data_IF_206779733086
#
_entry.id   IF_206779733086
#
_cell.length_a   1.000
_cell.length_b   1.000
_cell.length_c   1.000
_cell.angle_alpha   90.00
_cell.angle_beta   90.00
_cell.angle_gamma   90.00
#
_symmetry.space_group_name_H-M   'P 1'
#
loop_
_entity.id
_entity.type
_entity.pdbx_description
1 polymer ?
#
# COMPACT_ATOMS: atom_id res chain seq x y z
N UNK A 1 -6.37 -17.93 -2.77
CA UNK A 1 -6.75 -16.86 -2.40
C UNK A 1 -5.99 -15.59 -3.39
N UNK A 2 -6.31 -14.63 -4.37
CA UNK A 2 -5.54 -14.14 -5.10
C UNK A 2 -5.79 -12.50 -4.25
N UNK A 3 -5.06 -11.57 -3.85
CA UNK A 3 -5.40 -10.67 -3.56
C UNK A 3 -4.56 -10.02 -4.66
N UNK A 4 -4.83 -7.96 -5.17
CA UNK A 4 -3.90 -7.00 -5.96
C UNK A 4 -3.69 -6.01 -4.46
N UNK A 5 -2.39 -5.67 -5.07
CA UNK A 5 -1.83 -4.74 -4.41
C UNK A 5 -1.21 -3.26 -5.14
N UNK A 6 -2.16 -2.29 -5.01
CA UNK A 6 -1.85 -1.17 -5.93
C UNK A 6 -1.21 0.21 -4.63
N UNK A 7 -0.16 1.04 -4.66
CA UNK A 7 0.05 2.14 -4.14
C UNK A 7 0.25 3.42 -4.53
N UNK A 8 0.16 4.50 -4.00
CA UNK A 8 1.23 5.67 -4.72
C UNK A 8 0.69 6.11 -6.08
N UNK A 9 -0.99 5.77 -6.11
CA UNK A 9 -1.31 6.30 -6.83
C UNK A 9 -1.42 8.02 -7.07
N UNK A 10 -1.48 8.74 -6.43
CA UNK A 10 -1.26 10.40 -6.09
C UNK A 10 -2.28 11.00 -7.32
N UNK A 11 -3.60 10.35 -7.41
CA UNK A 11 -4.26 11.30 -8.26
C UNK A 11 -4.50 12.83 -7.31
N UNK A 12 -4.80 13.18 -9.07
CA UNK A 12 -5.03 14.57 -8.62
C UNK A 12 -6.11 15.14 -9.05
N UNK A 13 -6.65 16.14 -9.17
CA UNK A 13 -8.34 16.46 -9.41
C UNK A 13 -8.19 16.57 -11.24
N UNK A 14 -9.45 16.30 -11.64
CA UNK A 14 -9.88 16.28 -12.83
C UNK A 14 -9.04 17.15 -13.50
N UNK A 15 -8.49 16.66 -14.54
CA UNK A 15 -7.71 17.90 -15.35
C UNK A 15 -6.13 18.44 -14.95
N UNK A 16 -5.85 17.75 -13.60
CA UNK A 16 -4.86 18.60 -13.17
C UNK A 16 -3.38 17.40 -13.14
N UNK A 17 -2.07 17.53 -13.21
CA UNK A 17 -1.39 16.91 -13.49
C UNK A 17 0.00 17.17 -12.16
N UNK A 18 -0.05 16.23 -11.44
CA UNK A 18 1.11 16.19 -10.86
C UNK A 18 2.91 16.27 -11.35
N UNK A 19 3.33 17.02 -11.07
CA UNK A 19 4.41 17.91 -11.54
C UNK A 19 3.98 19.05 -12.77
N UNK A 20 3.09 19.45 -12.97
CA UNK A 20 2.77 19.35 -14.56
C UNK A 20 2.62 18.82 -15.93
N UNK A 21 2.84 17.24 -15.43
CA UNK A 21 3.43 16.56 -16.58
C UNK A 21 2.68 15.35 -16.42
N UNK A 22 2.58 15.12 -15.09
CA UNK A 22 2.07 13.50 -15.07
C UNK A 22 0.52 13.56 -14.85
N UNK A 23 -0.66 12.97 -16.13
CA UNK A 23 -1.72 12.19 -15.65
C UNK A 23 -1.56 11.35 -14.65
N UNK A 24 -1.58 11.23 -13.30
CA UNK A 24 -1.98 10.45 -12.67
C UNK A 24 -3.31 9.60 -12.37
N UNK A 25 -4.12 10.22 -13.18
CA UNK A 25 -5.42 9.73 -12.68
C UNK A 25 -5.75 8.52 -14.44
N UNK A 26 -4.77 9.17 -15.16
CA UNK A 26 -4.67 8.20 -16.47
C UNK A 26 -4.14 6.88 -15.84
N UNK A 27 -2.75 7.10 -15.54
CA UNK A 27 -1.99 6.02 -15.13
C UNK A 27 -2.98 5.11 -13.92
N UNK A 28 -3.66 5.47 -12.97
CA UNK A 28 -4.45 4.79 -12.32
C UNK A 28 -5.67 3.50 -12.54
N UNK A 29 -6.13 4.68 -14.05
CA UNK A 29 -7.13 3.94 -14.54
C UNK A 29 -6.81 2.30 -15.47
N UNK A 30 -5.07 2.83 -15.56
CA UNK A 30 -4.55 1.30 -16.44
C UNK A 30 -4.52 0.76 -15.67
N UNK A 31 -3.98 0.96 -14.38
CA UNK A 31 -3.91 0.20 -12.82
C UNK A 31 -4.80 -0.58 -12.54
N UNK A 32 -5.96 -0.20 -12.85
CA UNK A 32 -7.24 -0.40 -12.54
C UNK A 32 -7.96 -1.31 -13.82
N UNK A 33 -7.87 -1.01 -15.12
CA UNK A 33 -7.86 -2.06 -16.10
C UNK A 33 -7.09 -3.17 -16.01
N UNK A 34 -5.57 -3.21 -15.31
CA UNK A 34 -4.84 -3.86 -15.62
C UNK A 34 -5.12 -5.31 -14.46
N UNK A 35 -5.69 -5.02 -13.49
CA UNK A 35 -6.22 -5.48 -12.26
C UNK A 35 -7.58 -6.74 -12.93
N UNK A 36 -8.42 -5.63 -13.42
CA UNK A 36 -9.83 -6.37 -13.54
C UNK A 36 -9.63 -7.19 -14.75
N UNK A 37 -8.60 -7.26 -15.67
CA UNK A 37 -7.92 -7.94 -16.74
C UNK A 37 -7.48 -9.25 -16.37
N UNK A 38 -7.08 -9.60 -15.00
CA UNK A 38 -6.24 -10.69 -14.16
C UNK A 38 -7.17 -12.09 -14.18
N UNK A 39 -6.42 -12.86 -14.78
CA UNK A 39 -6.67 -14.38 -14.80
C UNK A 39 -6.36 -15.55 -14.37
N UNK A 40 -6.46 -15.82 -12.93
CA UNK A 40 -7.55 -15.81 -11.98
C UNK A 40 -8.21 -13.92 -11.48
N UNK A 41 -9.10 -13.97 -11.52
CA UNK A 41 -9.35 -12.31 -11.04
C UNK A 41 -9.29 -12.53 -9.24
N UNK A 42 -8.54 -11.35 -8.89
CA UNK A 42 -8.23 -11.16 -7.63
C UNK A 42 -9.32 -11.04 -6.83
N UNK A 43 -9.55 -11.63 -5.66
CA UNK A 43 -10.90 -11.54 -4.57
C UNK A 43 -10.73 -10.24 -3.66
N UNK A 44 -9.78 -9.38 -3.72
CA UNK A 44 -9.79 -8.13 -3.18
C UNK A 44 -8.58 -7.24 -3.71
N UNK A 45 -8.64 -6.16 -3.58
CA UNK A 45 -7.73 -4.92 -4.20
C UNK A 45 -7.14 -4.18 -3.06
N UNK A 46 -5.92 -4.35 -2.82
CA UNK A 46 -5.88 -3.09 -1.61
C UNK A 46 -4.72 -2.04 -2.12
N UNK A 47 -5.08 -0.50 -1.33
CA UNK A 47 -4.31 0.31 -1.73
C UNK A 47 -3.50 1.12 -0.83
N UNK A 48 -2.16 0.74 -1.04
CA UNK A 48 -1.30 1.16 0.40
C UNK A 48 -1.20 2.28 0.35
N UNK A 49 -2.03 3.36 0.18
CA UNK A 49 -1.46 5.03 0.65
C UNK A 49 -1.03 5.89 -0.79
N UNK A 50 -0.77 6.50 -0.22
CA UNK A 50 -0.98 8.28 -1.16
C UNK A 50 -1.83 8.02 -2.09
N UNK A 51 -2.82 7.68 -2.52
CA UNK A 51 -4.07 7.78 -3.02
C UNK A 51 -4.37 8.65 -3.38
N UNK A 52 -4.16 10.16 -3.07
CA UNK A 52 -4.44 11.35 -4.05
C UNK A 52 -2.83 12.34 -3.56
N UNK A 53 -3.00 12.99 -4.15
CA UNK A 53 -1.65 14.44 -4.13
C UNK A 53 -1.52 15.37 -2.68
N UNK A 54 -2.39 15.76 -2.65
CA UNK A 54 -2.70 16.87 -1.90
C UNK A 54 -3.78 16.46 -0.52
N UNK A 55 -4.13 15.68 -0.95
CA UNK A 55 -5.25 15.49 -0.01
C UNK A 55 -6.86 16.06 -0.36
N UNK A 56 -6.82 16.52 -0.93
CA UNK A 56 -7.99 17.28 -1.66
C UNK A 56 -9.30 16.81 -1.87
N UNK A 57 -10.62 17.35 -1.53
CA UNK A 57 -11.92 16.69 -1.70
C UNK A 57 -12.00 16.20 -3.31
N UNK A 58 -11.63 17.34 -3.88
CA UNK A 58 -12.07 17.11 -5.36
C UNK A 58 -10.75 15.82 -6.21
N UNK A 59 -9.50 15.79 -5.81
CA UNK A 59 -8.69 14.20 -5.65
C UNK A 59 -9.46 13.00 -4.99
N UNK A 60 -9.89 12.89 -3.89
CA UNK A 60 -10.80 11.99 -3.39
C UNK A 60 -11.92 11.74 -4.48
N UNK A 61 -12.55 12.36 -5.21
CA UNK A 61 -14.03 12.55 -5.81
C UNK A 61 -13.57 11.75 -7.59
N UNK A 62 -11.97 12.51 -7.97
CA UNK A 62 -11.76 11.77 -9.07
C UNK A 62 -11.24 10.23 -8.83
N UNK A 63 -10.42 9.90 -8.09
CA UNK A 63 -9.77 8.99 -7.25
C UNK A 63 -11.08 8.04 -6.99
N UNK A 64 -12.64 8.47 -6.51
CA UNK A 64 -13.60 7.07 -6.22
C UNK A 64 -14.15 6.91 -7.48
N UNK A 65 -14.10 7.92 -8.48
CA UNK A 65 -14.67 7.48 -9.92
C UNK A 65 -13.39 6.56 -10.29
N UNK A 66 -12.32 6.60 -10.18
CA UNK A 66 -10.85 5.33 -11.23
C UNK A 66 -11.61 4.14 -9.85
N UNK A 67 -11.46 4.11 -8.81
CA UNK A 67 -11.79 2.53 -8.18
C UNK A 67 -13.23 2.20 -7.89
N UNK A 68 -14.27 2.69 -8.36
CA UNK A 68 -15.40 2.45 -8.28
C UNK A 68 -15.17 1.33 -9.98
N UNK A 69 -14.52 1.29 -10.55
CA UNK A 69 -14.39 0.50 -12.07
C UNK A 69 -14.04 -0.90 -11.93
N UNK A 70 -13.60 -1.29 -10.36
CA UNK A 70 -12.76 -1.93 -10.35
C UNK A 70 -14.05 -3.26 -9.99
N UNK A 71 -14.23 -4.83 -10.57
CA UNK A 71 -15.49 -5.31 -10.34
C UNK A 71 -15.16 -6.45 -9.03
N UNK A 72 -14.13 -5.98 -8.45
CA UNK A 72 -13.92 -6.66 -6.60
C UNK A 72 -13.95 -5.64 -5.70
N UNK A 73 -14.23 -5.79 -4.66
CA UNK A 73 -14.18 -4.82 -3.15
C UNK A 73 -12.33 -4.43 -3.42
N UNK A 74 -11.95 -3.30 -2.89
CA UNK A 74 -11.11 -2.63 -2.53
C UNK A 74 -11.33 -2.25 -1.29
N UNK A 75 -10.03 -2.24 -0.48
CA UNK A 75 -9.73 -1.36 0.85
C UNK A 75 -9.08 -0.61 1.10
N UNK A 76 -8.59 0.26 1.86
CA UNK A 76 -7.50 1.58 1.47
C UNK A 76 -7.02 1.83 2.83
N UNK A 77 -5.79 1.91 3.18
CA UNK A 77 -5.02 3.10 3.93
C UNK A 77 -4.57 4.18 3.69
N UNK A 78 -4.53 5.18 4.15
CA UNK A 78 -3.49 6.73 3.98
C UNK A 78 -2.06 6.48 4.25
N UNK A 79 -1.50 7.48 3.31
CA UNK A 79 -0.19 8.24 2.62
C UNK A 79 0.07 8.87 3.54
N UNK A 80 1.04 9.71 3.21
CA UNK A 80 1.63 10.82 4.11
C UNK A 80 1.03 12.05 2.88
N UNK A 81 0.90 11.71 1.58
CA UNK A 81 -0.29 12.84 1.04
C UNK A 81 -1.65 12.61 1.24
N UNK A 82 -2.27 11.82 2.33
CA UNK A 82 -3.35 11.62 2.36
C UNK A 82 -3.66 12.32 3.64
N UNK A 83 -5.37 12.76 3.90
CA UNK A 83 -6.03 13.20 4.66
C UNK A 83 -7.14 12.48 4.95
N UNK A 84 -7.09 12.14 6.52
CA UNK A 84 -8.03 11.19 6.85
C UNK A 84 -9.51 11.85 6.76
N UNK A 85 -9.47 12.63 7.26
CA UNK A 85 -11.03 13.32 7.16
C UNK A 85 -11.50 13.54 6.12
N UNK A 86 -10.81 14.43 5.01
CA UNK A 86 -11.03 14.19 3.68
C UNK A 86 -11.48 12.88 2.83
N UNK A 87 -10.93 11.79 2.96
CA UNK A 87 -10.36 10.59 2.69
C UNK A 87 -12.07 9.47 3.46
N UNK A 88 -12.16 9.80 4.45
CA UNK A 88 -13.75 9.06 5.18
C UNK A 88 -14.63 10.20 4.35
N UNK A 89 -14.55 11.47 4.37
CA UNK A 89 -15.80 12.09 3.57
C UNK A 89 -16.29 11.69 2.39
N UNK A 90 -15.11 11.54 1.33
CA UNK A 90 -14.93 10.91 0.34
C UNK A 90 -15.43 9.59 0.06
N UNK A 91 -15.53 8.46 0.74
CA UNK A 91 -16.13 7.34 1.16
C UNK A 91 -17.15 7.01 2.59
N UNK A 92 -18.08 7.53 2.34
CA UNK A 92 -18.98 7.71 3.40
C UNK A 92 -19.74 5.74 3.81
N UNK A 93 -19.61 5.46 2.40
CA UNK A 93 -20.23 4.08 2.39
C UNK A 93 -18.89 3.19 2.62
N UNK A 94 -17.80 3.31 2.90
CA UNK A 94 -16.93 2.56 3.55
C UNK A 94 -16.33 2.15 5.00
N UNK A 95 -17.19 2.25 5.51
CA UNK A 95 -17.25 1.87 7.22
C UNK A 95 -15.92 1.56 7.83
N UNK A 96 -15.49 1.11 7.22
CA UNK A 96 -13.91 0.33 8.05
C UNK A 96 -12.75 1.68 7.81
N UNK A 97 -13.39 2.65 6.89
CA UNK A 97 -12.52 3.96 7.00
C UNK A 97 -12.66 4.47 8.74
N UNK A 98 -14.12 4.10 9.16
CA UNK A 98 -13.97 5.02 10.75
C UNK A 98 -13.10 4.32 11.25
N UNK A 99 -12.33 2.95 11.12
CA UNK A 99 -10.66 2.73 11.69
C UNK A 99 -11.17 2.54 13.44
N UNK A 100 -10.15 2.67 14.32
CA UNK A 100 -10.21 2.42 15.25
C UNK A 100 -9.35 3.65 15.97
N UNK A 101 -9.77 4.29 17.41
CA UNK A 101 -9.22 5.24 17.79
C UNK A 101 -8.68 6.44 17.06
N UNK A 102 -10.06 6.67 16.46
CA UNK A 102 -9.18 8.03 15.33
C UNK A 102 -8.07 7.45 14.22
N UNK A 103 -7.47 6.47 13.79
CA UNK A 103 -6.93 6.23 13.24
C UNK A 103 -7.62 5.19 12.67
N UNK A 104 -7.31 4.84 10.88
CA UNK A 104 -7.82 4.39 10.15
C UNK A 104 -6.76 2.39 10.14
N UNK A 105 -7.37 1.98 11.25
CA UNK A 105 -6.50 0.69 11.41
C UNK A 105 -8.08 -0.03 11.72
N UNK A 106 -7.91 -1.18 10.58
CA UNK A 106 -9.20 -2.81 11.10
C UNK A 106 -8.40 -4.00 10.20
N UNK A 107 -9.77 -4.42 10.84
CA UNK A 107 -9.16 -6.25 10.10
C UNK A 107 -9.87 -6.25 9.16
N UNK A 108 -9.81 -7.79 8.41
CA UNK A 108 -10.24 -7.96 7.48
C UNK A 108 -10.49 -9.96 7.67
N UNK A 109 -11.59 -10.09 7.88
CA UNK A 109 -11.66 -11.13 8.41
C UNK A 109 -12.10 -12.51 7.96
N UNK A 110 -12.73 -11.87 6.30
CA UNK A 110 -13.74 -13.05 5.68
C UNK A 110 -12.70 -14.18 4.86
N UNK A 111 -11.39 -14.18 5.03
CA UNK A 111 -10.53 -14.56 3.96
C UNK A 111 -9.81 -15.49 4.73
N UNK A 112 -9.57 -16.47 4.76
CA UNK A 112 -8.06 -17.51 4.83
C UNK A 112 -7.25 -17.40 5.46
N UNK A 113 -6.57 -15.61 4.51
CA UNK A 113 -5.74 -15.27 5.06
C UNK A 113 -6.27 -13.87 5.82
N UNK A 114 -6.16 -13.30 6.95
CA UNK A 114 -6.97 -12.38 7.68
C UNK A 114 -5.69 -11.70 7.41
N UNK A 115 -6.35 -9.84 6.96
CA UNK A 115 -5.75 -8.87 6.80
C UNK A 115 -5.97 -7.64 7.82
N UNK A 116 -4.62 -7.18 8.39
CA UNK A 116 -4.86 -5.67 8.89
C UNK A 116 -4.16 -4.63 8.43
N UNK A 117 -5.11 -3.79 8.05
CA UNK A 117 -4.63 -2.52 7.80
C UNK A 117 -4.15 -1.65 9.03
N UNK A 118 -3.06 -0.94 8.79
CA UNK A 118 -2.50 -0.61 9.58
C UNK A 118 -2.10 1.33 9.25
N UNK A 119 -2.87 2.30 9.69
CA UNK A 119 -2.51 3.48 9.49
C UNK A 119 -1.15 3.89 9.82
N UNK A 120 -0.24 4.22 9.21
CA UNK A 120 0.99 4.98 10.20
C UNK A 120 1.36 6.77 9.29
N UNK A 121 -0.06 7.09 9.05
CA UNK A 121 0.44 8.31 8.87
C UNK A 121 0.54 9.31 9.74
N UNK A 122 1.61 10.11 9.88
CA UNK A 122 2.02 10.98 10.97
C UNK A 122 1.75 12.76 10.21
N UNK A 123 0.63 12.85 10.64
CA UNK A 123 -0.10 14.44 9.32
C UNK A 123 1.24 15.16 9.18
N UNK A 124 0.97 15.97 8.47
CA UNK A 124 1.98 16.95 7.84
C UNK A 124 3.62 16.25 7.99
N UNK A 125 3.86 14.95 7.74
CA UNK A 125 5.52 14.39 7.83
C UNK A 125 5.30 13.74 6.56
N UNK A 126 6.31 13.64 6.12
CA UNK A 126 6.75 12.30 4.90
C UNK A 126 6.91 11.48 5.51
N UNK A 127 7.53 11.04 6.96
CA UNK A 127 8.05 9.79 7.44
C UNK A 127 6.73 9.11 8.23
N UNK A 128 6.61 8.33 8.73
CA UNK A 128 5.73 7.13 8.98
C UNK A 128 5.42 7.32 10.96
N UNK A 129 4.41 7.28 11.20
CA UNK A 129 4.31 6.60 12.60
C UNK A 129 3.27 5.92 13.01
N UNK A 130 3.99 5.03 14.35
CA UNK A 130 2.85 4.15 14.84
C UNK A 130 3.21 4.56 16.32
N UNK A 131 2.16 5.17 16.57
CA UNK A 131 2.14 5.30 18.13
C UNK A 131 1.42 4.12 19.30
N UNK A 132 1.40 4.60 20.65
CA UNK A 132 1.28 3.31 21.19
C UNK A 132 -0.31 2.72 20.89
N UNK A 133 -1.20 3.43 21.07
CA UNK A 133 -2.51 3.62 20.75
C UNK A 133 -2.34 2.28 19.23
N UNK A 134 -1.82 2.72 18.36
CA UNK A 134 -1.56 1.72 16.82
C UNK A 134 -0.92 0.48 17.02
N UNK A 135 0.12 0.67 18.28
CA UNK A 135 0.88 -0.29 18.65
C UNK A 135 -0.03 -1.66 19.41
N UNK A 136 -0.46 -1.07 20.90
CA UNK A 136 -1.52 -1.63 21.22
C UNK A 136 -2.52 -2.21 20.69
N UNK A 137 -3.28 -1.58 19.21
CA UNK A 137 -4.43 -2.25 18.87
C UNK A 137 -3.97 -3.03 18.15
N UNK A 138 -2.86 -3.26 17.50
CA UNK A 138 -2.10 -3.88 16.35
C UNK A 138 -1.68 -5.07 17.73
N UNK A 139 -1.01 -5.61 18.39
CA UNK A 139 -0.86 -6.24 19.30
C UNK A 139 -2.36 -7.01 19.84
N UNK A 140 -3.42 -6.86 20.33
CA UNK A 140 -4.28 -7.27 20.75
C UNK A 140 -5.04 -7.97 19.40
N UNK A 141 -5.27 -7.07 18.23
CA UNK A 141 -5.46 -8.00 17.09
C UNK A 141 -4.59 -9.17 16.77
N UNK A 142 -3.53 -8.75 16.81
CA UNK A 142 -2.44 -10.29 16.49
C UNK A 142 -2.89 -11.27 17.75
N UNK A 143 -2.92 -10.77 19.26
CA UNK A 143 -3.22 -11.89 20.06
C UNK A 143 -4.77 -12.73 19.66
N UNK A 144 -5.58 -12.17 19.32
CA UNK A 144 -6.83 -12.55 19.45
C UNK A 144 -6.81 -13.76 18.48
N UNK A 145 -6.11 -14.35 17.20
CA UNK A 145 -5.83 -15.39 16.25
C UNK A 145 -4.69 -15.55 15.77
N UNK A 146 -3.92 -16.16 16.81
CA UNK A 146 -2.50 -16.71 17.06
C UNK A 146 -2.11 -17.88 15.79
N UNK A 147 -3.03 -18.62 15.57
CA UNK A 147 -3.18 -19.87 14.46
C UNK A 147 -3.46 -19.41 13.06
N UNK A 148 -4.15 -17.76 12.70
CA UNK A 148 -4.66 -17.37 11.43
C UNK A 148 -3.67 -16.84 11.09
N UNK A 149 -3.11 -17.06 9.63
CA UNK A 149 -2.70 -16.62 8.86
C UNK A 149 -2.31 -15.06 8.36
N UNK A 150 -1.55 -14.31 8.42
CA UNK A 150 -2.14 -12.95 9.07
C UNK A 150 -0.94 -11.83 7.65
N UNK A 151 -1.48 -10.93 7.02
CA UNK A 151 -0.95 -9.98 6.81
C UNK A 151 -1.11 -9.07 6.49
N UNK A 152 -0.29 -8.28 7.29
CA UNK A 152 0.00 -7.04 7.41
C UNK A 152 0.05 -5.68 6.07
N UNK A 153 -0.68 -4.55 6.26
CA UNK A 153 -0.66 -3.82 4.94
C UNK A 153 -0.87 -2.42 5.51
N UNK A 154 0.29 -1.42 5.17
CA UNK A 154 0.85 0.28 5.99
C UNK A 154 1.44 0.68 4.73
N UNK A 155 1.32 2.24 4.67
CA UNK A 155 1.98 2.74 3.87
C UNK A 155 3.57 3.22 3.70
N UNK A 156 3.80 3.53 5.00
CA UNK A 156 5.29 4.04 5.13
C UNK A 156 6.47 2.51 5.71
N UNK A 157 7.79 2.45 5.27
CA UNK A 157 8.40 1.97 5.61
C UNK A 157 9.15 2.08 6.94
N UNK A 158 9.75 1.06 7.85
CA UNK A 158 9.82 1.32 9.17
C UNK A 158 11.08 0.65 9.51
N UNK A 159 12.37 1.07 8.42
CA UNK A 159 13.52 0.47 8.34
C UNK A 159 14.48 1.60 7.15
N UNK A 160 15.60 1.78 7.16
CA UNK A 160 16.71 2.06 6.11
C UNK A 160 16.58 1.15 4.96
N UNK A 161 16.18 1.80 4.07
CA UNK A 161 16.06 1.70 2.49
C UNK A 161 17.53 1.53 1.90
N UNK A 162 17.80 2.24 2.46
CA UNK A 162 19.41 3.23 1.48
C UNK A 162 19.62 4.10 0.36
N UNK A 163 17.85 4.25 0.54
CA UNK A 163 17.73 5.55 0.01
C UNK A 163 18.03 7.24 0.41
N UNK A 164 18.72 7.86 0.81
CA UNK A 164 18.72 9.01 1.58
C UNK A 164 17.60 9.77 1.99
N UNK A 165 17.04 10.15 1.12
CA UNK A 165 15.64 10.86 1.32
C UNK A 165 14.79 10.11 2.03
N UNK A 166 14.64 8.75 1.75
CA UNK A 166 13.35 8.05 2.78
C UNK A 166 14.11 7.69 3.86
N UNK A 167 15.11 7.48 3.92
CA UNK A 167 15.68 7.33 5.46
C UNK A 167 15.84 8.39 6.10
N UNK A 168 16.13 9.78 5.62
CA UNK A 168 15.56 11.21 6.61
C UNK A 168 14.29 11.16 6.82
N UNK A 169 13.45 10.67 6.14
CA UNK A 169 12.01 10.61 6.29
C UNK A 169 11.61 9.93 7.81
N UNK A 170 12.17 9.99 9.07
CA UNK A 170 12.09 9.04 10.11
C UNK A 170 10.45 8.48 10.20
N UNK A 171 10.49 6.89 10.12
CA UNK A 171 9.31 5.77 10.82
C UNK A 171 9.50 6.25 12.51
N UNK A 172 8.96 7.16 13.57
CA UNK A 172 8.36 6.96 14.60
C UNK A 172 7.77 5.60 14.94
N UNK A 173 8.49 5.18 15.96
CA UNK A 173 7.58 3.74 16.45
C UNK A 173 8.40 2.42 15.78
N UNK A 174 9.43 2.82 14.73
CA UNK A 174 9.86 1.63 14.28
C UNK A 174 9.99 0.15 14.76
N UNK A 175 11.17 0.40 16.01
CA UNK A 175 11.51 -0.24 16.81
C UNK A 175 10.28 -1.34 17.41
N UNK A 176 9.75 -0.43 18.10
CA UNK A 176 8.25 -1.08 18.66
C UNK A 176 7.16 -1.88 18.03
N UNK A 177 7.36 -1.30 16.48
CA UNK A 177 6.83 -2.39 15.62
C UNK A 177 7.28 -3.24 15.35
N UNK A 178 8.85 -3.69 14.79
CA UNK A 178 9.34 -4.95 15.11
C UNK A 178 9.38 -5.81 15.60
N UNK A 179 9.37 -5.34 17.39
CA UNK A 179 8.80 -6.13 18.36
C UNK A 179 7.19 -6.60 18.46
N UNK A 180 6.68 -6.22 18.06
CA UNK A 180 4.79 -6.24 17.94
C UNK A 180 5.08 -7.38 16.83
N UNK A 181 5.38 -7.49 15.80
CA UNK A 181 5.23 -8.23 15.15
C UNK A 181 6.07 -9.44 15.36
N UNK A 182 7.41 -9.42 15.76
CA UNK A 182 8.25 -10.62 15.90
C UNK A 182 8.21 -11.07 17.04
N UNK A 183 6.81 -11.17 18.11
CA UNK A 183 6.06 -12.07 18.85
C UNK A 183 5.03 -12.66 18.26
N UNK A 184 4.51 -12.44 17.04
CA UNK A 184 3.82 -12.79 16.19
C UNK A 184 3.39 -13.92 14.99
N UNK A 185 4.44 -15.07 15.25
CA UNK A 185 4.80 -15.69 14.21
C UNK A 185 3.75 -15.94 12.56
N UNK A 186 2.53 -15.85 13.37
CA UNK A 186 1.13 -16.08 12.13
C UNK A 186 1.29 -14.47 10.92
N UNK A 187 2.19 -13.92 11.47
CA UNK A 187 2.90 -12.78 10.20
C UNK A 187 3.07 -13.14 9.17
N UNK A 188 2.60 -13.61 8.25
CA UNK A 188 2.98 -13.95 7.23
C UNK A 188 4.11 -13.01 6.46
N UNK A 189 3.31 -11.93 5.79
CA UNK A 189 4.09 -10.72 5.42
C UNK A 189 3.58 -9.10 5.97
N UNK A 190 4.88 -8.63 5.99
CA UNK A 190 3.78 -6.68 5.96
C UNK A 190 4.18 -6.51 4.22
N UNK A 191 3.22 -5.92 3.98
CA UNK A 191 3.52 -5.15 2.47
C UNK A 191 3.21 -3.70 2.93
N UNK A 192 3.54 -2.69 2.08
CA UNK A 192 4.29 -1.52 1.99
C UNK A 192 3.96 -0.65 0.27
N UNK A 193 3.66 0.66 0.44
CA UNK A 193 4.20 1.63 -0.64
C UNK A 193 5.63 2.44 -0.45
N UNK A 194 4.80 3.68 -0.50
CA UNK A 194 5.82 4.86 -0.41
C UNK A 194 6.85 5.24 -1.07
N UNK A 195 7.60 4.17 -0.70
CA UNK A 195 9.29 4.34 -2.08
C UNK A 195 9.17 4.04 -3.55
N UNK A 196 7.65 3.97 -3.43
CA UNK A 196 7.43 3.38 -5.60
C UNK A 196 8.34 3.01 -6.21
N UNK A 197 8.99 1.21 -5.23
CA UNK A 197 9.98 0.38 -5.93
C UNK A 197 9.66 -0.86 -5.39
N UNK A 198 10.01 -2.24 -5.76
CA UNK A 198 9.25 -3.04 -5.37
C UNK A 198 10.47 -3.17 -4.67
N UNK A 199 10.82 -3.71 -3.52
CA UNK A 199 11.66 -4.26 -2.88
C UNK A 199 11.17 -5.35 -2.10
N UNK A 200 12.35 -6.13 -1.02
CA UNK A 200 11.95 -7.09 0.09
C UNK A 200 12.99 -7.36 0.87
N UNK A 201 12.66 -7.29 1.87
CA UNK A 201 13.81 -7.88 3.01
C UNK A 201 13.15 -9.15 3.76
N UNK A 202 14.05 -9.81 4.90
CA UNK A 202 13.81 -10.39 6.22
C UNK A 202 13.41 -9.54 6.91
N UNK A 203 12.52 -9.03 7.65
CA UNK A 203 12.18 -8.48 8.62
C UNK A 203 11.39 -8.81 10.19
N UNK A 204 12.00 -8.09 11.57
CA UNK A 204 11.35 -8.80 12.66
C UNK A 204 10.41 -10.38 12.74
N UNK A 205 11.12 -11.20 11.80
CA UNK A 205 10.71 -12.83 11.49
C UNK A 205 9.80 -12.89 10.43
N UNK A 206 9.21 -11.84 9.65
CA UNK A 206 8.41 -12.44 8.57
C UNK A 206 9.25 -11.44 7.31
N UNK A 207 8.53 -11.65 6.22
CA UNK A 207 9.20 -10.48 4.93
C UNK A 207 8.38 -9.46 4.91
N UNK A 208 9.09 -8.16 4.82
CA UNK A 208 8.53 -7.15 4.62
C UNK A 208 8.88 -6.69 3.01
N UNK A 209 8.11 -6.44 2.57
CA UNK A 209 8.14 -6.13 0.80
C UNK A 209 7.84 -4.35 0.47
N UNK A 210 7.88 -3.84 -0.62
CA UNK A 210 6.95 -2.82 -1.18
C UNK A 210 6.14 -2.91 -2.67
N UNK A 211 5.60 -2.51 -3.00
CA UNK A 211 4.95 -2.24 -4.22
C UNK A 211 5.50 -1.11 -5.08
N UNK A 212 5.46 -1.38 -6.05
CA UNK A 212 5.64 -0.05 -7.27
C UNK A 212 4.85 0.87 -7.46
N UNK A 213 4.96 2.33 -8.07
CA UNK A 213 3.86 3.13 -7.78
C UNK A 213 3.52 2.83 -9.24
N UNK A 214 1.94 3.16 -9.23
CA UNK A 214 1.20 2.43 -10.50
C UNK A 214 1.39 4.07 -11.53
N UNK A 215 2.19 5.14 -11.34
CA UNK A 215 2.60 5.96 -11.87
C UNK A 215 4.19 6.34 -12.54
N UNK A 216 4.74 6.36 -11.65
CA UNK A 216 6.20 7.13 -11.86
C UNK A 216 7.51 6.42 -10.27
N UNK A 217 7.94 5.60 -10.83
CA UNK A 217 9.02 5.51 -9.38
C UNK A 217 10.29 6.24 -9.26
N UNK A 218 10.82 6.27 -7.92
CA UNK A 218 11.84 7.01 -7.60
C UNK A 218 13.26 6.02 -8.36
N UNK A 219 14.07 7.00 -8.79
CA UNK A 219 15.35 6.69 -9.69
C UNK A 219 16.20 5.95 -7.81
N UNK A 220 16.40 4.58 -8.42
CA UNK A 220 17.48 3.92 -6.87
C UNK A 220 18.76 4.73 -6.93
N UNK A 221 18.83 5.58 -6.33
CA UNK A 221 20.61 6.20 -5.80
C UNK A 221 20.72 6.06 -4.88
N UNK A 222 21.94 4.85 -4.17
CA UNK A 222 22.35 4.72 -3.20
C UNK A 222 23.70 5.37 -2.96
N UNK A 223 23.71 6.36 -3.27
CA UNK A 223 24.79 7.41 -2.68
C UNK A 223 24.32 8.01 -1.82
N UNK A 224 25.44 8.93 -0.92
CA UNK A 224 25.02 9.78 -0.02
C UNK A 224 24.42 11.13 -0.44
N UNK A 225 24.24 11.16 -1.53
CA UNK A 225 23.72 12.62 -1.96
C UNK A 225 22.15 12.41 -1.91
N UNK A 226 21.57 13.61 -1.47
CA UNK A 226 20.03 13.97 -1.42
C UNK A 226 18.85 14.30 -2.60
N UNK A 227 19.39 13.47 -3.61
CA UNK A 227 18.80 13.75 -4.61
C UNK A 227 17.55 12.71 -4.66
N UNK A 228 16.15 13.14 -5.29
CA UNK A 228 14.78 12.81 -5.44
C UNK A 228 14.44 12.90 -7.15
N UNK A 229 15.14 11.88 -7.68
CA UNK A 229 14.89 11.84 -9.39
C UNK A 229 13.63 10.87 -9.37
N UNK A 230 12.53 11.35 -10.24
CA UNK A 230 11.74 10.42 -10.67
C UNK A 230 11.97 10.10 -12.19
N UNK A 231 11.80 8.15 -12.51
CA UNK A 231 11.88 7.91 -14.25
C UNK A 231 10.45 7.44 -14.19
N UNK A 232 10.21 6.98 -15.21
CA UNK A 232 9.06 6.62 -15.81
C UNK A 232 9.63 5.38 -16.74
N UNK A 233 9.65 4.97 -15.60
CA UNK A 233 9.90 3.05 -15.17
C UNK A 233 8.27 2.56 -15.49
N UNK A 234 8.63 1.20 -15.83
CA UNK A 234 6.93 0.46 -16.41
C UNK A 234 6.14 1.03 -15.13
N UNK A 235 5.09 1.89 -14.71
CA UNK A 235 4.17 1.07 -13.50
C UNK A 235 4.16 -0.47 -13.23
N UNK A 236 3.47 -1.07 -11.79
CA UNK A 236 3.81 -1.90 -11.58
C UNK A 236 2.20 -2.36 -10.56
N UNK A 237 1.94 -3.39 -10.33
CA UNK A 237 1.49 -3.33 -8.78
C UNK A 237 1.49 -4.86 -8.54
N UNK A 238 1.21 -5.66 -7.36
CA UNK A 238 1.68 -6.96 -7.16
C UNK A 238 0.41 -7.97 -6.80
N UNK A 239 0.65 -9.10 -7.42
CA UNK A 239 -0.23 -9.83 -6.90
C UNK A 239 0.24 -11.18 -5.61
N UNK A 240 -0.79 -11.23 -4.79
CA UNK A 240 0.18 -11.85 -3.56
C UNK A 240 -1.20 -13.25 -3.45
N UNK A 241 -0.74 -14.49 -3.77
CA UNK A 241 -1.43 -15.25 -3.93
C UNK A 241 -1.31 -16.21 -2.38
N UNK A 242 -1.94 -16.50 -1.61
CA UNK A 242 -2.22 -17.23 -0.33
C UNK A 242 -2.28 -18.64 -0.71
N UNK A 243 -1.89 -19.75 -0.41
CA UNK A 243 -1.38 -20.98 -0.66
C UNK A 243 -1.83 -21.76 0.65
N UNK A 244 -2.78 -22.23 1.22
CA UNK A 244 -2.47 -22.80 2.43
C UNK A 244 -1.58 -23.96 2.07
N UNK A 245 -0.93 -24.36 3.23
CA UNK A 245 0.36 -25.26 3.91
C UNK A 245 1.82 -24.73 2.73
N UNK A 246 1.33 -23.67 2.31
CA UNK A 246 2.54 -23.10 1.25
C UNK A 246 3.03 -21.76 1.51
N UNK A 247 2.25 -20.34 2.22
CA UNK A 247 2.49 -19.31 2.46
C UNK A 247 1.94 -18.54 1.13
N UNK A 248 2.34 -17.27 1.32
CA UNK A 248 2.06 -16.25 0.56
C UNK A 248 3.18 -16.09 -0.64
N UNK A 249 3.34 -16.45 -1.62
CA UNK A 249 3.55 -15.67 -2.54
C UNK A 249 3.08 -14.75 -3.38
N UNK A 250 4.08 -13.96 -3.81
CA UNK A 250 4.02 -12.09 -3.93
C UNK A 250 4.47 -12.42 -5.82
N UNK A 251 4.15 -11.85 -6.84
CA UNK A 251 4.66 -11.63 -8.21
C UNK A 251 4.42 -10.01 -8.35
N UNK A 252 5.24 -9.17 -8.82
CA UNK A 252 5.28 -7.95 -9.22
C UNK A 252 4.86 -8.03 -10.61
N UNK A 253 3.99 -7.26 -11.07
CA UNK A 253 3.54 -7.16 -12.48
C UNK A 253 3.66 -5.82 -13.35
N UNK A 254 4.06 -5.41 -14.45
CA UNK A 254 4.37 -4.43 -14.83
C UNK A 254 2.62 -4.33 -15.57
N UNK A 255 2.90 -2.99 -15.41
CA UNK A 255 1.19 -2.10 -16.47
C UNK A 255 1.14 -1.66 -17.85
N UNK A 256 1.52 -2.39 -18.60
CA UNK A 256 1.03 -1.84 -19.92
C UNK A 256 0.98 -3.11 -21.03
N UNK A 257 1.03 -2.55 -21.89
CA UNK A 257 0.63 -3.39 -23.33
C UNK A 257 2.24 -4.20 -23.88
N UNK A 258 2.08 -5.27 -23.55
CA UNK A 258 3.46 -6.20 -23.54
C UNK A 258 2.83 -7.07 -25.05
N UNK A 259 3.63 -7.48 -25.69
CA UNK A 259 3.36 -8.48 -26.88
C UNK A 259 3.15 -10.20 -26.30
N UNK A 260 2.56 -10.99 -26.02
CA UNK A 260 2.35 -12.51 -25.94
C UNK A 260 2.40 -13.53 -26.57
N UNK A 261 3.70 -14.28 -26.88
CA UNK A 261 3.72 -15.60 -27.29
C UNK A 261 3.50 -16.52 -26.50
N UNK A 262 3.03 -17.37 -27.55
CA UNK A 262 2.54 -18.90 -26.74
C UNK A 262 3.93 -19.57 -27.20
N UNK A 263 4.30 -20.38 -26.20
CA UNK A 263 5.37 -21.37 -26.19
C UNK A 263 4.44 -22.20 -26.91
N UNK A 264 5.29 -23.35 -27.70
CA UNK A 264 4.93 -24.09 -28.22
C UNK A 264 5.19 -25.63 -27.13
#
# INVERSE_FOLDING_TARGET
MLIAQITDLHVRASGKRLYDRLDTAAYAERAVAAIAAQRPAPGLVLVTGDLVDAGAPDEYANLRGLLERLPMPYRMIPGNHDARDALRAAFPDHAYLAGAQGFICYTIEEFPLRLIGLDSLDAGRVGGRLCDVRLDWLDARLSEALEKPTMIFLHHVPFRTGVTHFDEAVFHGAEAFAAVVGRHPQVERVVAGHVHRSMSMRWAGTVFSTCPSTAHQFVLDLSPEKHVDYALEPPGFQLHEWRAGQGLLTHTLPIGDYPMHRLR
#
